data_IF_200952182756
#
_entry.id   IF_200952182756
#
_cell.length_a   1.000
_cell.length_b   1.000
_cell.length_c   1.000
_cell.angle_alpha   90.00
_cell.angle_beta   90.00
_cell.angle_gamma   90.00
#
_symmetry.space_group_name_H-M   'P 1'
#
loop_
_entity.id
_entity.type
_entity.pdbx_description
1 polymer ?
#
# COMPACT_ATOMS: atom_id res chain seq x y z
N UNK A 1 -8.00 -3.42 17.68
CA UNK A 1 -7.79 -4.87 17.15
C UNK A 1 -7.10 -4.54 15.70
N UNK A 2 -5.79 -5.36 15.62
CA UNK A 2 -5.42 -4.84 14.54
C UNK A 2 -5.99 -5.87 13.45
N UNK A 3 -5.70 -5.06 12.26
CA UNK A 3 -6.02 -6.09 11.10
C UNK A 3 -4.55 -7.21 10.24
N UNK A 4 -4.89 -8.13 10.00
CA UNK A 4 -3.43 -8.83 9.82
C UNK A 4 -3.07 -8.34 8.24
N UNK A 5 -4.10 -7.69 7.54
CA UNK A 5 -3.53 -7.26 6.65
C UNK A 5 -3.96 -5.78 6.00
N UNK A 6 -3.28 -5.25 5.55
CA UNK A 6 -3.58 -3.36 5.31
C UNK A 6 -3.67 -3.63 3.54
N UNK A 7 -4.97 -3.02 3.06
CA UNK A 7 -5.36 -3.07 1.95
C UNK A 7 -5.02 -1.51 1.25
N UNK A 8 -4.35 -1.63 0.19
CA UNK A 8 -4.02 -0.40 -0.78
C UNK A 8 -4.45 -0.52 -2.14
N UNK A 9 -5.15 1.09 -2.30
CA UNK A 9 -6.08 0.40 -3.72
C UNK A 9 -5.39 1.52 -4.51
N UNK A 10 -4.19 2.14 -4.33
CA UNK A 10 -3.60 2.91 -5.35
C UNK A 10 -2.26 2.17 -5.92
N UNK A 11 -1.87 1.75 -7.16
CA UNK A 11 -0.98 1.25 -7.95
C UNK A 11 0.18 2.29 -7.17
N UNK A 12 0.23 2.94 -7.77
CA UNK A 12 1.51 3.73 -6.95
C UNK A 12 2.21 3.50 -6.06
N UNK A 13 1.00 3.46 -4.85
CA UNK A 13 1.13 3.00 -3.20
C UNK A 13 1.69 2.00 -3.01
N UNK A 14 1.28 0.55 -3.77
CA UNK A 14 1.61 -0.25 -3.76
C UNK A 14 3.07 -0.98 -3.99
N UNK A 15 3.38 -0.27 -5.08
CA UNK A 15 4.56 -0.41 -6.01
C UNK A 15 6.01 0.64 -5.18
N UNK A 16 5.27 1.18 -4.19
CA UNK A 16 6.60 2.04 -3.43
C UNK A 16 6.36 1.38 -2.26
N UNK A 17 5.44 1.08 -1.64
CA UNK A 17 5.44 -0.42 -0.45
C UNK A 17 6.26 -1.04 -0.80
N UNK A 18 6.15 -1.78 -1.90
CA UNK A 18 7.18 -3.11 -2.28
C UNK A 18 8.34 -2.73 -2.52
N UNK A 19 8.87 -1.50 -2.69
CA UNK A 19 9.88 -1.30 -3.30
C UNK A 19 10.59 -1.13 -2.06
N UNK A 20 10.05 -0.87 -1.08
CA UNK A 20 10.69 0.10 0.46
C UNK A 20 10.80 -1.25 1.15
N UNK A 21 9.84 -2.28 1.20
CA UNK A 21 9.81 -3.24 2.00
C UNK A 21 10.17 -4.46 1.86
N UNK A 22 10.35 -4.41 0.50
CA UNK A 22 10.44 -5.89 -0.03
C UNK A 22 9.33 -7.15 -0.64
N UNK A 23 8.28 -6.44 0.07
CA UNK A 23 7.13 -7.11 0.12
C UNK A 23 6.03 -6.92 -0.93
N UNK A 24 6.13 -8.22 -1.89
CA UNK A 24 4.77 -7.98 -2.88
C UNK A 24 3.55 -8.22 -2.44
N UNK A 25 2.60 -7.27 -2.82
CA UNK A 25 1.33 -7.84 -2.60
C UNK A 25 0.79 -8.72 -2.67
N UNK A 26 -0.50 -9.49 -2.03
CA UNK A 26 -0.99 -9.78 -2.82
C UNK A 26 -2.86 -8.91 -3.97
N UNK A 27 -2.68 -9.77 -4.87
CA UNK A 27 -3.55 -8.42 -5.42
C UNK A 27 -4.77 -9.61 -5.85
N UNK A 28 -6.30 -8.53 -5.62
CA UNK A 28 -7.63 -9.09 -5.79
C UNK A 28 -8.15 -8.24 -6.68
N UNK A 29 -9.01 -8.31 -7.44
CA UNK A 29 -10.15 -7.90 -8.12
C UNK A 29 -11.36 -7.06 -7.15
N UNK A 30 -11.51 -5.99 -7.77
CA UNK A 30 -12.23 -5.46 -6.89
C UNK A 30 -14.12 -6.08 -7.63
N UNK A 31 -14.54 -6.24 -7.06
CA UNK A 31 -16.16 -6.74 -7.73
C UNK A 31 -16.68 -5.27 -7.73
N UNK A 32 -16.78 -4.42 -7.13
CA UNK A 32 -17.48 -2.81 -6.79
C UNK A 32 -17.15 -2.44 -7.97
N UNK A 33 -15.82 -2.29 -8.11
CA UNK A 33 -15.60 -1.16 -9.46
C UNK A 33 -14.91 -1.67 -10.45
N UNK A 34 -15.38 -1.61 -11.68
CA UNK A 34 -14.74 -1.74 -12.98
C UNK A 34 -13.03 -1.91 -13.09
N UNK A 35 -12.35 -2.90 -13.43
CA UNK A 35 -11.58 -3.06 -13.89
C UNK A 35 -10.15 -2.18 -12.51
N UNK A 36 -10.68 -2.43 -11.89
CA UNK A 36 -9.78 -2.14 -10.50
C UNK A 36 -9.23 -2.87 -9.46
N UNK A 37 -8.02 -2.94 -8.77
CA UNK A 37 -7.47 -4.23 -8.44
C UNK A 37 -7.06 -3.57 -6.59
N UNK A 38 -7.14 -4.56 -5.78
CA UNK A 38 -6.77 -3.74 -4.83
C UNK A 38 -5.26 -4.46 -4.40
N UNK A 39 -4.41 -4.06 -3.57
CA UNK A 39 -3.36 -4.96 -3.29
C UNK A 39 -2.92 -4.72 -1.80
N UNK A 40 -3.13 -6.19 -1.46
CA UNK A 40 -3.33 -6.51 -0.04
C UNK A 40 -1.61 -6.76 0.92
N UNK A 41 -1.61 -5.99 1.67
CA UNK A 41 0.17 -6.17 2.33
C UNK A 41 -0.18 -7.17 3.95
N UNK A 42 1.06 -7.59 4.11
CA UNK A 42 0.49 -8.34 5.66
C UNK A 42 1.13 -6.60 6.48
N UNK A 43 0.37 -6.82 7.38
CA UNK A 43 1.05 -5.38 8.07
C UNK A 43 1.23 -5.85 9.11
N UNK A 44 2.54 -5.02 9.21
CA UNK A 44 4.10 -5.32 10.14
C UNK A 44 4.07 -3.90 10.28
N UNK A 45 5.49 -3.87 10.93
CA UNK A 45 6.11 -2.94 11.26
C UNK A 45 6.78 -1.99 10.14
N UNK A 46 7.37 -2.77 8.81
CA UNK A 46 8.25 -2.25 8.06
C UNK A 46 7.07 -1.55 7.27
N UNK A 47 6.02 -2.36 6.55
CA UNK A 47 4.98 -1.59 6.00
C UNK A 47 4.45 -0.45 6.73
N UNK A 48 4.33 -0.23 8.48
CA UNK A 48 3.87 0.95 8.82
C UNK A 48 4.95 1.97 8.18
N UNK A 49 6.60 1.64 8.94
CA UNK A 49 7.34 2.77 8.78
C UNK A 49 7.41 3.05 6.74
N UNK A 50 7.17 2.22 6.12
CA UNK A 50 7.04 2.89 4.83
C UNK A 50 5.96 3.74 4.39
N UNK A 51 4.60 3.52 4.83
CA UNK A 51 3.85 3.79 4.41
C UNK A 51 3.89 5.67 4.96
N UNK A 52 4.85 5.51 6.64
CA UNK A 52 4.95 6.91 7.15
C UNK A 52 6.23 7.72 5.72
N UNK A 53 7.12 7.22 5.09
CA UNK A 53 7.82 7.37 4.50
C UNK A 53 7.15 8.21 3.43
N UNK A 54 6.38 7.73 3.01
CA UNK A 54 5.53 7.64 2.02
C UNK A 54 4.83 9.13 1.77
N UNK A 55 3.86 8.60 2.77
CA UNK A 55 3.22 9.69 3.06
C UNK A 55 4.29 11.04 3.07
N UNK A 56 5.05 10.66 3.86
CA UNK A 56 6.07 12.43 4.07
C UNK A 56 7.07 13.01 2.47
N UNK A 57 6.92 12.06 1.53
CA UNK A 57 7.32 12.71 0.36
C UNK A 57 6.58 13.16 -0.17
N UNK A 58 4.99 12.22 -0.31
CA UNK A 58 4.15 13.19 -0.93
C UNK A 58 3.87 14.46 -0.55
N UNK A 59 3.37 14.91 0.96
CA UNK A 59 3.42 15.78 1.22
C UNK A 59 4.60 16.71 1.16
N UNK A 60 6.13 16.61 0.87
CA UNK A 60 6.99 17.29 0.46
C UNK A 60 6.65 18.06 -0.56
N UNK A 61 6.28 16.71 -1.63
CA UNK A 61 6.31 17.31 -3.47
C UNK A 61 5.01 17.84 -3.83
N UNK A 62 4.20 18.00 -2.99
CA UNK A 62 2.88 18.62 -3.50
C UNK A 62 2.97 19.79 -2.73
N UNK A 63 2.82 20.70 -3.48
CA UNK A 63 2.89 21.86 -3.25
C UNK A 63 1.66 22.51 -3.25
#
# INVERSE_FOLDING_TARGET
MEKKYYVVKSLMLANGITFITGQKPFVYDSNQTENKHVYSFVNSLELQAALLVLNDAKNRLKK
#
